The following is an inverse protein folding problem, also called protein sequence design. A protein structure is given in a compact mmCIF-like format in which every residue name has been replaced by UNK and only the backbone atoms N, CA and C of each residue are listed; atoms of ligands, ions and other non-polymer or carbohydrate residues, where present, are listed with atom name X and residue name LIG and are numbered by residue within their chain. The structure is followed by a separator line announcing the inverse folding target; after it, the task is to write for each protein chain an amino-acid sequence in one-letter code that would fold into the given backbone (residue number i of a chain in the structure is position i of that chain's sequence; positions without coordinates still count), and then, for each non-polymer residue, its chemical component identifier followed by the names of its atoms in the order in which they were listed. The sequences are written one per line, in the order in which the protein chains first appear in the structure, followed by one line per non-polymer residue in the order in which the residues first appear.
data_IF_643954855508
#
_entry.id   IF_643954855508
#
_cell.length_a   1.000
_cell.length_b   1.000
_cell.length_c   1.000
_cell.angle_alpha   90.00
_cell.angle_beta   90.00
_cell.angle_gamma   90.00
#
_symmetry.space_group_name_H-M   'P 1'
#
loop_
_entity.id
_entity.type
_entity.pdbx_description
1 polymer ?
#
# COMPACT_ATOMS: atom_id res chain seq x y z
N UNK A 1 20.42 -22.44 39.42
CA UNK A 1 19.25 -20.82 38.77
C UNK A 1 19.76 -20.75 37.18
N UNK A 2 19.27 -21.46 36.17
CA UNK A 2 18.75 -20.74 34.77
C UNK A 2 19.33 -19.49 34.39
N UNK A 3 19.35 -18.55 34.04
CA UNK A 3 19.41 -16.94 34.17
C UNK A 3 18.53 -17.51 32.41
N UNK A 4 17.14 -16.68 32.45
CA UNK A 4 16.68 -16.49 31.25
C UNK A 4 17.22 -15.81 30.20
N UNK A 5 17.75 -16.47 29.42
CA UNK A 5 18.27 -15.58 27.80
C UNK A 5 17.54 -14.35 27.74
N UNK A 6 17.94 -13.23 28.23
CA UNK A 6 17.26 -12.03 27.69
C UNK A 6 17.16 -11.68 25.81
N UNK A 7 15.71 -12.01 25.67
CA UNK A 7 15.68 -11.44 24.14
C UNK A 7 15.76 -10.48 23.74
N UNK A 8 16.62 -11.09 22.63
CA UNK A 8 17.51 -9.08 21.96
C UNK A 8 16.53 -8.50 21.08
N UNK A 9 16.51 -7.32 20.92
CA UNK A 9 15.83 -6.22 20.38
C UNK A 9 15.44 -6.73 18.87
N UNK A 10 16.07 -7.86 18.54
CA UNK A 10 16.15 -8.54 16.82
C UNK A 10 15.44 -9.22 17.23
N UNK A 11 15.52 -9.88 18.28
CA UNK A 11 14.17 -11.19 18.28
C UNK A 11 12.81 -10.98 18.18
N UNK A 12 12.60 -9.70 19.14
CA UNK A 12 11.28 -9.34 19.08
C UNK A 12 10.85 -8.47 17.82
N UNK A 13 11.74 -7.61 16.93
CA UNK A 13 11.19 -6.88 15.74
C UNK A 13 11.19 -8.15 14.49
N UNK A 14 11.98 -9.24 14.48
CA UNK A 14 11.96 -10.35 13.88
C UNK A 14 10.74 -11.32 13.88
N UNK A 15 10.18 -11.69 15.49
CA UNK A 15 8.34 -11.88 15.20
C UNK A 15 7.86 -10.96 15.66
N UNK A 16 7.67 -9.85 15.60
CA UNK A 16 6.80 -8.68 15.37
C UNK A 16 6.80 -8.68 14.10
N UNK A 17 7.36 -8.29 13.03
CA UNK A 17 7.81 -8.69 11.46
C UNK A 17 7.08 -9.62 10.64
N UNK A 18 7.31 -10.77 11.84
CA UNK A 18 6.47 -12.44 10.77
C UNK A 18 5.12 -12.36 11.44
N UNK A 19 5.24 -11.80 12.28
CA UNK A 19 3.33 -11.73 12.65
C UNK A 19 2.65 -10.91 12.11
N UNK A 20 3.07 -9.45 11.66
CA UNK A 20 2.19 -8.21 11.31
C UNK A 20 2.45 -9.00 9.81
N UNK A 21 3.34 -9.52 8.88
CA UNK A 21 3.19 -10.32 7.32
C UNK A 21 2.00 -10.91 7.45
N UNK A 22 1.79 -11.85 7.97
CA UNK A 22 0.84 -13.13 8.70
C UNK A 22 -0.45 -12.30 8.47
N UNK A 23 -0.29 -10.88 9.48
CA UNK A 23 -1.67 -10.51 9.77
C UNK A 23 -2.33 -9.71 8.56
N UNK A 24 -1.10 -8.90 7.81
CA UNK A 24 -1.58 -7.97 6.64
C UNK A 24 -2.21 -9.14 5.48
N UNK A 25 -1.29 -9.95 5.52
CA UNK A 25 -2.03 -10.87 4.03
C UNK A 25 -3.40 -11.31 4.48
N UNK A 26 -3.76 -11.56 5.80
CA UNK A 26 -5.23 -12.25 5.97
C UNK A 26 -6.16 -10.59 5.53
N UNK A 27 -5.47 -10.29 6.18
CA UNK A 27 -6.39 -8.47 6.30
C UNK A 27 -6.34 -8.16 4.56
N UNK A 28 -5.57 -8.37 3.89
CA UNK A 28 -5.69 -8.20 2.31
C UNK A 28 -7.16 -8.94 1.61
N UNK A 29 -6.98 -10.36 1.99
CA UNK A 29 -7.93 -11.74 1.59
C UNK A 29 -9.69 -10.94 2.47
N UNK A 30 -9.40 -10.48 3.79
CA UNK A 30 -10.69 -10.75 4.50
C UNK A 30 -10.97 -9.33 3.77
N UNK A 31 -10.37 -7.71 3.76
CA UNK A 31 -11.08 -6.66 2.95
C UNK A 31 -11.61 -6.65 1.52
N UNK A 32 -10.79 -7.77 0.54
CA UNK A 32 -11.43 -7.94 -0.69
C UNK A 32 -12.88 -9.05 -0.39
N UNK A 33 -12.98 -9.52 0.02
CA UNK A 33 -14.31 -10.53 0.51
C UNK A 33 -15.13 -9.53 1.13
N UNK A 34 -14.47 -8.29 1.74
CA UNK A 34 -15.81 -7.69 2.50
C UNK A 34 -16.11 -6.87 1.23
N UNK A 35 -15.00 -6.31 0.62
CA UNK A 35 -15.74 -5.55 -0.60
C UNK A 35 -16.83 -6.07 -2.26
N UNK A 36 -16.51 -7.32 -1.92
CA UNK A 36 -17.43 -8.21 -3.47
C UNK A 36 -18.36 -8.47 -2.34
N UNK A 37 -18.67 -8.51 -0.85
CA UNK A 37 -19.48 -9.19 -0.08
C UNK A 37 -20.88 -8.76 -0.92
N UNK A 38 -21.88 -9.67 -0.95
CA UNK A 38 -23.37 -9.91 -1.41
C UNK A 38 -24.64 -9.56 0.15
N UNK A 39 -25.64 -8.72 -0.19
CA UNK A 39 -26.57 -8.57 0.35
C UNK A 39 -26.73 -9.77 1.21
N UNK A 40 -27.04 -9.40 2.52
CA UNK A 40 -27.46 -10.90 3.59
C UNK A 40 -25.86 -11.71 4.25
N UNK A 41 -24.86 -11.60 3.53
CA UNK A 41 -23.81 -11.71 4.11
C UNK A 41 -23.23 -11.29 5.36
N UNK A 42 -23.34 -12.37 6.16
CA UNK A 42 -22.63 -11.98 7.59
C UNK A 42 -21.07 -11.94 7.69
N UNK A 43 -20.54 -10.97 8.97
CA UNK A 43 -18.89 -11.03 8.95
C UNK A 43 -18.78 -11.97 9.22
N UNK A 44 -19.27 -13.01 9.89
CA UNK A 44 -18.56 -14.17 10.05
C UNK A 44 -18.34 -15.35 9.31
N UNK A 45 -19.33 -14.79 8.33
CA UNK A 45 -19.06 -15.53 6.68
C UNK A 45 -17.93 -15.32 6.11
N UNK A 46 -18.04 -13.76 5.77
CA UNK A 46 -16.56 -13.22 5.22
C UNK A 46 -15.39 -13.59 6.15
N UNK A 47 -15.14 -13.72 7.12
CA UNK A 47 -14.01 -14.06 7.83
C UNK A 47 -13.89 -15.90 7.40
N UNK A 48 -14.83 -16.53 7.88
CA UNK A 48 -15.03 -17.93 7.34
C UNK A 48 -14.27 -17.91 5.53
N UNK A 49 -14.70 -17.49 4.90
CA UNK A 49 -14.42 -17.35 3.29
C UNK A 49 -12.71 -16.81 3.11
N UNK A 50 -12.54 -15.66 4.20
CA UNK A 50 -11.00 -15.44 4.02
C UNK A 50 -10.41 -16.71 4.57
N UNK A 51 -10.61 -17.00 5.56
CA UNK A 51 -9.57 -18.05 6.52
C UNK A 51 -9.44 -19.40 5.44
N UNK A 52 -10.54 -19.47 4.51
CA UNK A 52 -10.49 -20.97 3.20
C UNK A 52 -9.52 -20.42 2.58
N UNK A 53 -9.27 -19.20 2.03
CA UNK A 53 -9.08 -18.59 0.82
C UNK A 53 -7.36 -18.53 1.43
N UNK A 54 -7.24 -18.15 2.54
CA UNK A 54 -5.48 -17.83 2.92
C UNK A 54 -4.97 -19.26 3.41
N UNK A 55 -5.69 -20.41 3.80
CA UNK A 55 -5.58 -21.77 3.91
C UNK A 55 -5.45 -22.55 2.43
N UNK A 56 -6.09 -22.08 1.63
CA UNK A 56 -5.19 -22.39 -0.14
C UNK A 56 -4.23 -21.42 -0.13
N UNK A 57 -4.40 -20.81 0.03
CA UNK A 57 -2.79 -19.66 -0.37
C UNK A 57 -1.52 -19.67 0.21
N UNK A 58 -1.72 -20.02 1.44
CA UNK A 58 -0.32 -20.03 2.22
C UNK A 58 -0.17 -21.56 2.78
N UNK A 59 -0.93 -22.51 2.44
CA UNK A 59 -0.94 -23.98 2.90
C UNK A 59 -1.12 -24.27 4.41
N UNK A 60 -1.23 -23.25 5.12
CA UNK A 60 -1.55 -23.07 6.75
C UNK A 60 -2.52 -22.52 7.05
N UNK A 61 -3.25 -22.92 8.37
CA UNK A 61 -4.71 -22.42 8.76
C UNK A 61 -4.04 -20.96 9.69
N UNK A 62 -4.66 -19.61 9.61
CA UNK A 62 -4.27 -18.52 10.03
C UNK A 62 -4.99 -18.92 11.54
N UNK A 63 -3.74 -18.10 12.31
CA UNK A 63 -3.70 -18.51 13.77
C UNK A 63 -3.88 -17.47 14.76
N UNK A 64 -3.89 -16.28 14.03
CA UNK A 64 -3.48 -14.83 14.92
C UNK A 64 -5.27 -14.02 14.91
N UNK A 65 -6.28 -14.60 14.77
CA UNK A 65 -7.57 -14.07 14.54
C UNK A 65 -7.99 -12.68 15.50
N UNK A 66 -7.25 -13.04 16.71
CA UNK A 66 -7.26 -12.03 17.76
C UNK A 66 -6.64 -10.73 17.64
N UNK A 67 -5.74 -11.51 17.40
CA UNK A 67 -4.30 -10.09 17.13
C UNK A 67 -4.69 -9.22 15.82
N UNK A 68 -5.60 -9.96 15.08
CA UNK A 68 -5.99 -9.24 13.88
C UNK A 68 -7.22 -8.57 13.96
N UNK A 69 -8.16 -8.88 14.84
CA UNK A 69 -9.47 -8.24 15.22
C UNK A 69 -9.09 -7.12 16.06
N UNK A 70 -7.88 -7.07 16.94
CA UNK A 70 -7.64 -5.48 17.43
C UNK A 70 -7.12 -4.44 16.72
N UNK A 71 -5.78 -5.25 15.84
CA UNK A 71 -5.44 -4.14 14.87
C UNK A 71 -6.14 -3.55 13.38
N UNK A 72 -7.37 -4.51 13.26
CA UNK A 72 -8.44 -3.66 11.77
C UNK A 72 -9.43 -2.67 12.76
N UNK A 73 -9.37 -2.95 14.12
CA UNK A 73 -9.96 -1.89 14.87
C UNK A 73 -9.17 -0.43 15.09
N UNK A 74 -7.85 -0.28 14.70
CA UNK A 74 -7.11 0.67 15.17
C UNK A 74 -6.98 1.64 13.78
N UNK A 75 -7.22 2.56 13.94
CA UNK A 75 -7.08 3.55 12.52
C UNK A 75 -5.72 3.62 11.96
N UNK A 76 -4.60 3.29 12.26
CA UNK A 76 -3.64 3.22 11.95
C UNK A 76 -3.55 1.77 10.52
N UNK A 77 -4.07 1.14 10.85
CA UNK A 77 -4.35 -0.20 10.02
C UNK A 77 -4.95 0.04 8.85
N UNK A 78 -6.45 0.77 9.20
CA UNK A 78 -7.51 0.66 8.11
C UNK A 78 -6.98 0.97 6.71
N UNK A 79 -5.65 2.19 6.75
CA UNK A 79 -5.33 2.61 5.53
C UNK A 79 -3.92 1.86 4.69
N UNK A 80 -3.99 0.49 4.62
CA UNK A 80 -3.32 -0.40 3.61
C UNK A 80 -3.47 -1.01 2.54
N UNK A 81 -5.25 -0.74 2.36
CA UNK A 81 -6.20 -0.95 1.55
C UNK A 81 -6.65 -0.46 0.47
N UNK A 82 -5.75 0.90 -0.14
CA UNK A 82 -5.81 1.40 -1.58
C UNK A 82 -5.04 0.92 -2.50
N UNK A 83 -5.52 -0.27 -3.25
CA UNK A 83 -5.03 -0.41 -4.78
C UNK A 83 -3.80 0.70 -5.11
N UNK A 84 -2.52 -0.14 -4.40
CA UNK A 84 -1.51 0.02 -5.83
C UNK A 84 -0.87 -1.19 -6.44
N UNK A 85 -1.54 -1.14 -7.57
CA UNK A 85 -1.29 -1.90 -8.63
C UNK A 85 -0.60 -1.49 -9.49
N UNK A 86 0.77 -1.76 -8.76
CA UNK A 86 2.22 -1.05 -9.52
C UNK A 86 3.13 -3.39 -9.97
N UNK A 87 2.09 -3.72 -10.88
CA UNK A 87 3.01 -5.14 -11.64
C UNK A 87 4.37 -4.90 -11.52
N UNK A 88 5.22 -5.20 -10.59
CA UNK A 88 7.07 -5.51 -10.89
C UNK A 88 7.14 -6.39 -11.91
N UNK A 89 7.19 -5.37 -13.13
CA UNK A 89 7.73 -6.25 -14.42
C UNK A 89 9.49 -6.44 -13.91
N UNK A 90 9.75 -7.64 -13.50
CA UNK A 90 10.84 -8.32 -13.39
C UNK A 90 10.83 -9.64 -13.86
N UNK A 91 10.91 -9.70 -15.24
CA UNK A 91 10.86 -10.93 -16.19
C UNK A 91 11.52 -10.56 -17.23
N UNK A 92 13.08 -11.15 -17.38
CA UNK A 92 13.76 -11.25 -18.32
C UNK A 92 14.18 -12.45 -18.86
N UNK A 93 13.51 -12.99 -20.01
CA UNK A 93 13.66 -13.89 -20.59
C UNK A 93 14.62 -13.94 -21.86
N UNK A 94 15.82 -14.22 -21.92
CA UNK A 94 16.79 -14.26 -22.94
C UNK A 94 16.47 -15.50 -23.90
N UNK A 95 15.62 -15.07 -25.04
CA UNK A 95 15.97 -16.50 -25.83
C UNK A 95 16.39 -15.65 -27.37
N UNK A 96 17.07 -16.26 -28.09
CA UNK A 96 17.67 -16.16 -29.45
C UNK A 96 16.97 -16.76 -30.81
N UNK A 97 17.19 -16.49 -31.38
CA UNK A 97 17.12 -16.77 -33.34
C UNK A 97 15.59 -16.96 -33.74
N UNK A 98 16.42 -16.03 -35.43
CA UNK A 98 15.67 -15.88 -36.46
C UNK A 98 16.53 -17.15 -37.05
N UNK A 99 15.70 -17.72 -38.75
CA UNK A 99 15.11 -17.10 -39.76
C UNK A 99 13.99 -18.61 -39.99
N UNK A 100 13.49 -17.70 -41.36
CA UNK A 100 12.90 -19.04 -42.12
C UNK A 100 11.39 -19.60 -41.68
N UNK A 101 10.44 -19.54 -42.50
CA UNK A 101 10.07 -19.95 -44.61
C UNK A 101 9.22 -18.70 -44.88
N UNK A 102 9.39 -17.86 -46.29
CA UNK A 102 7.98 -18.02 -46.58
C UNK A 102 7.80 -18.84 -48.17
N UNK A 103 6.59 -19.65 -48.09
CA UNK A 103 6.12 -20.42 -49.52
C UNK A 103 4.78 -19.95 -49.69
N UNK A 104 4.27 -19.90 -50.89
CA UNK A 104 3.11 -20.30 -51.46
C UNK A 104 2.62 -18.89 -52.70
N UNK A 105 3.81 -19.09 -53.85
CA UNK A 105 3.48 -18.53 -54.85
C UNK A 105 2.04 -19.00 -55.40
N UNK A 106 0.94 -18.19 -56.43
CA UNK A 106 0.22 -18.18 -57.27
C UNK A 106 -0.05 -17.33 -57.95
N UNK A 107 0.75 -17.50 -59.37
CA UNK A 107 0.48 -16.19 -60.53
C UNK A 107 -0.84 -16.73 -61.35
N UNK A 108 -1.67 -15.82 -61.27
CA UNK A 108 -2.34 -15.45 -62.59
C UNK A 108 -2.34 -14.28 -62.89
N UNK A 109 -1.87 -14.80 -64.41
CA UNK A 109 -1.50 -13.20 -65.50
C UNK A 109 -3.31 -14.09 -66.38
N UNK A 110 -3.92 -12.69 -66.70
CA UNK A 110 -4.75 -12.72 -67.92
C UNK A 110 -4.90 -11.48 -68.54
N UNK A 111 -4.08 -11.09 -69.27
CA UNK A 111 -3.79 -9.91 -70.57
C UNK A 111 -5.13 -10.79 -71.35
N UNK A 112 -6.43 -10.41 -71.37
CA UNK A 112 -7.30 -10.61 -72.59
C UNK A 112 -8.51 -9.47 -72.37
N UNK A 113 -8.89 -8.95 -73.66
CA UNK A 113 -10.07 -8.13 -73.74
C UNK A 113 -9.79 -6.84 -73.60
N UNK A 114 -9.44 -6.16 -74.36
CA UNK A 114 -9.37 -4.95 -74.41
C UNK A 114 -11.11 -4.46 -75.71
N UNK A 115 -12.01 -3.70 -74.76
CA UNK A 115 -12.95 -2.64 -76.13
C UNK A 115 -13.64 -1.75 -74.97
N UNK A 116 -13.40 -0.61 -75.63
CA UNK A 116 -13.90 0.52 -76.05
C UNK A 116 -14.95 1.26 -74.56
N UNK A 117 -14.35 2.90 -74.83
CA UNK A 117 -15.05 4.14 -73.73
C UNK A 117 -16.52 3.91 -74.03
N UNK A 118 -17.38 4.32 -72.59
CA UNK A 118 -17.90 5.56 -72.84
C UNK A 118 -17.75 6.54 -71.44
N UNK A 119 -17.79 7.87 -71.68
CA UNK A 119 -17.85 8.75 -70.60
C UNK A 119 -19.21 8.61 -70.45
N UNK A 120 -19.20 8.73 -68.68
CA UNK A 120 -21.02 9.11 -68.06
C UNK A 120 -20.50 9.51 -66.64
N UNK A 121 -20.58 10.59 -66.25
CA UNK A 121 -20.81 11.59 -65.05
C UNK A 121 -21.48 10.73 -64.29
N UNK A 122 -21.78 10.29 -63.37
CA UNK A 122 -22.33 10.61 -61.97
C UNK A 122 -21.33 10.74 -60.70
N UNK A 123 -21.51 11.65 -59.88
CA UNK A 123 -20.90 12.16 -58.82
C UNK A 123 -21.12 11.33 -57.61
N UNK A 124 -20.17 10.74 -57.29
CA UNK A 124 -19.86 9.59 -56.37
C UNK A 124 -19.98 10.39 -54.89
N UNK A 125 -21.00 10.64 -53.72
CA UNK A 125 -20.89 11.15 -52.73
C UNK A 125 -19.63 10.61 -52.25
N UNK A 126 -18.50 11.67 -51.65
CA UNK A 126 -17.48 11.12 -51.16
C UNK A 126 -17.66 10.04 -49.50
N UNK A 127 -18.07 9.20 -49.72
CA UNK A 127 -18.27 8.37 -48.13
C UNK A 127 -16.71 8.27 -47.91
N UNK A 128 -16.27 9.20 -47.01
CA UNK A 128 -14.89 8.50 -46.11
C UNK A 128 -15.12 7.68 -45.20
N UNK A 129 -14.16 6.22 -45.82
CA UNK A 129 -13.87 5.23 -45.28
C UNK A 129 -13.54 5.29 -43.85
N UNK A 130 -13.60 4.52 -42.74
CA UNK A 130 -13.32 4.77 -41.48
C UNK A 130 -11.96 4.72 -41.27
N UNK A 131 -11.44 5.79 -40.66
CA UNK A 131 -9.68 5.48 -40.34
C UNK A 131 -9.36 4.16 -40.26
N UNK A 132 -8.15 3.54 -40.83
CA UNK A 132 -7.74 2.40 -40.57
C UNK A 132 -7.05 2.40 -38.77
N UNK A 133 -7.04 1.30 -38.89
CA UNK A 133 -6.83 1.15 -36.99
C UNK A 133 -5.31 1.54 -36.24
N UNK A 134 -4.59 1.37 -37.62
CA UNK A 134 -3.26 1.98 -37.73
C UNK A 134 -3.09 3.51 -37.18
N UNK A 135 -4.03 4.20 -37.84
CA UNK A 135 -4.34 5.42 -37.85
C UNK A 135 -4.75 6.15 -36.48
N UNK A 136 -5.64 5.37 -35.96
CA UNK A 136 -6.65 5.65 -34.77
C UNK A 136 -5.44 5.40 -33.77
N UNK A 137 -4.74 4.26 -33.76
CA UNK A 137 -3.91 3.80 -32.91
C UNK A 137 -2.25 4.76 -32.84
N UNK A 138 -2.05 5.34 -33.96
CA UNK A 138 -1.09 6.64 -33.76
C UNK A 138 -1.73 7.88 -33.47
N UNK A 139 -2.83 8.16 -33.55
CA UNK A 139 -3.67 8.87 -33.15
C UNK A 139 -3.87 9.39 -31.24
N UNK A 140 -4.24 8.33 -30.51
CA UNK A 140 -4.09 7.63 -29.02
C UNK A 140 -3.17 7.38 -28.81
N UNK A 141 -1.84 7.10 -29.46
CA UNK A 141 -0.76 7.33 -29.05
C UNK A 141 0.00 8.91 -28.89
N UNK A 142 -0.20 9.79 -29.64
CA UNK A 142 -0.12 11.25 -29.44
C UNK A 142 -0.99 12.16 -28.72
N UNK A 143 -2.46 11.72 -28.28
CA UNK A 143 -3.14 12.22 -27.13
C UNK A 143 -2.59 11.88 -26.04
N UNK A 144 -1.92 10.40 -25.85
CA UNK A 144 -1.15 10.40 -24.68
C UNK A 144 0.23 10.88 -24.37
N UNK A 145 0.64 11.69 -25.35
CA UNK A 145 2.17 12.48 -25.41
C UNK A 145 1.84 13.94 -24.85
N UNK A 146 0.71 14.80 -24.88
CA UNK A 146 -0.03 15.62 -24.73
C UNK A 146 -0.48 15.87 -23.14
N UNK A 147 -0.77 14.70 -22.42
CA UNK A 147 -1.25 14.82 -21.06
C UNK A 147 -0.52 13.99 -20.43
N UNK A 148 0.56 13.84 -20.09
CA UNK A 148 1.95 13.32 -19.24
C UNK A 148 2.86 13.68 -18.32
N UNK A 149 2.88 14.98 -17.68
CA UNK A 149 2.93 15.38 -16.56
C UNK A 149 2.48 14.32 -15.50
N UNK A 150 2.74 13.63 -15.74
CA UNK A 150 3.59 12.00 -14.75
C UNK A 150 4.39 13.13 -13.24
N UNK A 151 3.30 13.78 -12.50
CA UNK A 151 4.04 13.72 -11.67
C UNK A 151 4.68 12.98 -10.64
N UNK A 152 6.02 12.59 -10.48
CA UNK A 152 6.47 11.46 -9.90
C UNK A 152 6.13 11.57 -8.63
N UNK A 153 5.47 10.49 -7.45
CA UNK A 153 5.36 11.02 -6.56
C UNK A 153 6.69 11.24 -5.66
N UNK A 154 5.86 13.10 -4.78
CA UNK A 154 6.86 13.84 -4.36
C UNK A 154 7.66 12.76 -3.01
N UNK A 155 8.00 11.99 -2.90
CA UNK A 155 8.78 11.07 -1.51
C UNK A 155 9.37 12.39 -0.57
N UNK A 156 9.75 13.13 -1.04
CA UNK A 156 10.25 14.44 -0.07
C UNK A 156 9.46 14.56 0.63
N UNK A 157 8.61 15.56 0.31
CA UNK A 157 7.10 15.60 0.94
C UNK A 157 6.52 14.81 2.03
N UNK A 158 6.35 14.05 1.66
CA UNK A 158 6.68 12.34 2.41
C UNK A 158 7.13 12.28 3.44
N UNK A 159 8.91 12.46 3.47
CA UNK A 159 9.41 12.40 4.49
C UNK A 159 9.49 13.58 5.37
N UNK A 160 9.40 14.67 5.14
CA UNK A 160 9.07 16.14 6.03
C UNK A 160 7.98 15.65 6.67
N UNK A 161 6.97 15.30 6.10
CA UNK A 161 5.58 15.49 6.86
C UNK A 161 5.70 14.73 7.84
N UNK A 162 6.08 13.11 7.47
CA UNK A 162 6.61 12.47 8.24
C UNK A 162 7.52 12.75 9.89
N UNK A 163 8.43 13.70 9.63
CA UNK A 163 9.75 14.31 10.48
C UNK A 163 9.01 15.26 10.99
N UNK A 164 8.24 16.20 10.62
CA UNK A 164 7.17 17.18 11.57
C UNK A 164 6.49 16.18 12.29
N UNK A 165 5.71 15.32 12.13
CA UNK A 165 4.53 14.57 12.98
C UNK A 165 5.36 13.60 14.23
N UNK A 166 6.81 13.25 13.79
CA UNK A 166 7.66 12.83 14.70
C UNK A 166 7.97 13.68 15.79
N UNK A 167 8.26 15.02 15.25
CA UNK A 167 8.78 16.36 15.92
C UNK A 167 7.59 16.68 16.65
N UNK A 168 6.13 16.72 16.22
CA UNK A 168 5.02 17.20 17.36
C UNK A 168 4.74 15.74 18.76
N UNK A 169 4.90 14.49 17.90
CA UNK A 169 4.64 13.41 18.88
C UNK A 169 5.35 14.09 19.92
N UNK A 170 7.15 14.19 19.76
CA UNK A 170 7.72 14.02 20.62
C UNK A 170 8.12 15.33 21.69
N UNK A 171 7.19 16.45 20.98
CA UNK A 171 6.76 17.59 21.94
C UNK A 171 5.59 17.23 22.65
N UNK A 172 4.84 16.58 22.19
CA UNK A 172 3.67 16.42 22.95
C UNK A 172 4.18 15.62 24.62
N UNK A 173 5.22 14.33 24.16
CA UNK A 173 5.03 13.71 25.06
C UNK A 173 5.83 14.63 26.36
N UNK A 174 6.64 15.30 25.72
CA UNK A 174 7.37 16.29 26.68
C UNK A 174 6.56 17.09 27.36
N UNK A 175 5.94 17.78 26.41
CA UNK A 175 4.44 18.52 27.39
C UNK A 175 3.64 17.95 28.19
N UNK A 176 3.40 16.73 28.12
CA UNK A 176 2.65 15.51 29.05
C UNK A 176 3.44 15.23 30.54
N UNK A 177 4.95 14.95 29.83
CA UNK A 177 5.53 14.58 30.98
C UNK A 177 6.12 15.85 31.81
N UNK A 178 5.81 17.09 31.49
CA UNK A 178 6.09 18.18 32.02
C UNK A 178 5.09 18.87 32.85
N UNK A 179 3.69 18.66 32.55
CA UNK A 179 2.64 18.36 33.47
C UNK A 179 2.19 17.98 34.35
N UNK A 180 2.67 16.29 34.41
CA UNK A 180 3.08 14.93 35.49
C UNK A 180 3.78 15.88 36.49
N UNK A 181 5.26 15.92 36.29
CA UNK A 181 5.79 16.59 37.12
C UNK A 181 5.35 18.13 37.83
N UNK A 182 4.65 19.31 37.19
CA UNK A 182 3.94 20.38 37.73
C UNK A 182 2.74 19.75 38.38
N UNK A 183 2.17 18.60 38.70
CA UNK A 183 1.44 17.97 39.11
C UNK A 183 1.86 17.49 40.61
N UNK A 184 2.61 16.34 40.64
CA UNK A 184 3.39 16.36 41.57
C UNK A 184 4.00 16.83 42.69
N UNK A 185 4.42 18.56 42.16
CA UNK A 185 5.29 19.66 43.08
C UNK A 185 3.72 20.12 43.42
N UNK A 186 2.72 20.45 43.16
CA UNK A 186 1.44 20.77 43.85
C UNK A 186 0.76 19.62 44.91
N UNK A 187 1.01 18.61 44.66
CA UNK A 187 0.65 17.35 45.39
C UNK A 187 0.50 17.49 47.12
N UNK A 188 -0.40 17.44 47.78
CA UNK A 188 0.23 17.49 49.19
C UNK A 188 0.89 16.53 49.67
N UNK A 189 2.42 16.12 50.28
CA UNK A 189 2.84 15.08 50.91
C UNK A 189 2.44 15.04 52.37
N UNK A 190 1.90 15.62 52.86
CA UNK A 190 1.72 15.39 54.53
C UNK A 190 1.70 14.99 55.22
N UNK A 191 0.65 14.21 54.44
CA UNK A 191 -0.15 13.08 54.33
C UNK A 191 0.91 11.51 54.49
N UNK A 192 2.47 11.74 54.17
CA UNK A 192 3.38 10.88 53.84
C UNK A 192 4.35 10.96 55.43
N UNK A 193 4.36 9.93 55.34
CA UNK A 193 5.84 9.43 56.49
C UNK A 193 6.47 8.53 56.31
N UNK A 194 7.59 8.35 57.03
CA UNK A 194 8.93 7.84 56.65
C UNK A 194 9.47 8.01 55.36
N UNK A 195 9.83 6.69 54.82
CA UNK A 195 10.29 6.40 53.91
C UNK A 195 9.52 7.21 52.36
N UNK A 196 7.99 7.09 52.17
CA UNK A 196 7.65 7.36 51.18
C UNK A 196 7.62 9.00 51.37
N UNK A 197 7.51 9.67 52.10
CA UNK A 197 7.72 11.42 52.36
C UNK A 197 9.21 11.64 51.45
N UNK A 198 10.03 10.93 52.04
CA UNK A 198 11.33 11.26 51.99
C UNK A 198 11.30 11.50 50.37
N UNK A 199 10.86 10.12 50.09
CA UNK A 199 10.82 9.68 48.35
C UNK A 199 10.30 10.90 47.49
N UNK A 200 8.95 11.15 47.77
CA UNK A 200 8.18 12.36 47.51
C UNK A 200 9.14 13.69 47.54
N UNK A 201 9.47 14.20 48.39
CA UNK A 201 10.35 15.32 49.19
C UNK A 201 11.78 15.16 47.53
N UNK A 202 12.27 14.35 47.85
CA UNK A 202 13.73 13.64 46.61
C UNK A 202 12.90 14.39 45.06
N UNK A 203 11.96 13.36 44.78
CA UNK A 203 11.37 13.63 43.81
C UNK A 203 10.64 15.23 43.11
N UNK A 204 10.34 15.93 43.88
CA UNK A 204 10.17 17.52 44.04
C UNK A 204 11.30 17.67 43.79
N UNK A 205 12.22 17.76 44.79
CA UNK A 205 13.69 18.63 44.66
C UNK A 205 14.12 18.60 43.42
N UNK A 206 14.29 17.03 42.60
CA UNK A 206 14.41 16.96 41.36
C UNK A 206 13.88 17.64 40.03
N UNK A 207 12.63 17.53 40.31
CA UNK A 207 11.98 18.14 39.09
C UNK A 207 11.99 20.13 39.49
N UNK A 208 12.13 20.35 40.55
CA UNK A 208 12.40 21.99 41.32
C UNK A 208 13.97 22.58 40.58
N UNK A 209 14.94 21.39 40.69
CA UNK A 209 16.31 21.76 39.79
C UNK A 209 16.12 22.05 38.39
N UNK A 210 15.74 20.71 37.81
CA UNK A 210 15.31 20.51 36.38
C UNK A 210 14.97 22.02 35.60
N UNK A 211 13.61 22.44 36.38
CA UNK A 211 13.44 23.86 35.93
C UNK A 211 14.04 25.12 36.15
N UNK A 212 15.02 24.77 37.46
CA UNK A 212 15.59 26.04 37.91
C UNK A 212 17.11 26.50 36.90
N UNK A 213 17.84 25.02 36.02
CA UNK A 213 18.52 25.63 35.07
C UNK A 213 18.47 26.06 33.23
N UNK A 214 17.15 25.61 33.40
CA UNK A 214 16.40 26.69 31.66
C UNK A 214 15.86 27.78 32.00
#
# INVERSE_FOLDING_TARGET
MGRGEYRTNDMLSSKWRDMNLKVRKFNGIYSQKWQTRRSGQSDAMIEREAEEQYREEFNAQFSLQRSWELMRKCPNWIRLETVQSSASKRSKASSTDSPGTSDARVNINLNDLDEEEEEDDNEIEDLTRPIGRDRAKADRARARRGSSSQTTPDYNQGIEHLSQRIGDFNELKRERQRLVELQLLFTNTDHLTGLDREIAEREKDKIRNKYRDN
#
